data_IF_831882723071
#
_entry.id   IF_831882723071
#
_cell.length_a   1.000
_cell.length_b   1.000
_cell.length_c   1.000
_cell.angle_alpha   90.00
_cell.angle_beta   90.00
_cell.angle_gamma   90.00
#
_symmetry.space_group_name_H-M   'P 1'
#
loop_
_entity.id
_entity.type
_entity.pdbx_description
1 polymer ?
#
# COMPACT_ATOMS: atom_id res chain seq x y z
N UNK A 1 39.98 3.86 4.66
CA UNK A 1 40.45 3.47 3.45
C UNK A 1 40.11 1.85 3.66
N UNK A 2 39.45 0.55 3.23
CA UNK A 2 38.08 0.86 2.55
C UNK A 2 36.45 0.98 3.34
N UNK A 3 35.46 1.34 3.45
CA UNK A 3 34.38 1.08 2.78
C UNK A 3 33.73 2.72 1.94
N UNK A 4 33.63 2.65 0.65
CA UNK A 4 32.58 3.58 0.18
C UNK A 4 31.12 2.90 0.32
N UNK A 5 30.56 3.86 1.03
CA UNK A 5 28.83 3.87 1.60
C UNK A 5 28.73 2.74 0.25
N UNK A 6 27.16 2.30 0.37
CA UNK A 6 26.37 1.94 -0.37
C UNK A 6 26.17 2.48 -1.36
N UNK A 7 25.84 3.76 -2.02
CA UNK A 7 26.16 4.51 -2.84
C UNK A 7 27.81 4.29 -3.86
N UNK A 8 28.75 4.19 -3.30
CA UNK A 8 29.80 3.61 -4.15
C UNK A 8 29.80 2.71 -4.75
N UNK A 9 28.94 1.08 -4.01
CA UNK A 9 29.25 -0.12 -4.57
C UNK A 9 27.80 -0.06 -5.54
N UNK A 10 26.86 0.45 -5.27
CA UNK A 10 25.86 0.77 -6.16
C UNK A 10 26.11 1.59 -7.56
N UNK A 11 27.21 2.42 -7.31
CA UNK A 11 27.26 2.89 -8.70
C UNK A 11 28.46 2.08 -9.46
N UNK A 12 28.91 1.30 -8.79
CA UNK A 12 30.25 -0.07 -9.22
C UNK A 12 29.26 -1.05 -9.97
N UNK A 13 27.78 -1.17 -9.43
CA UNK A 13 27.40 -2.28 -9.90
C UNK A 13 26.52 -1.83 -11.46
N UNK A 14 26.02 -0.15 -11.31
CA UNK A 14 25.80 -0.15 -12.68
C UNK A 14 26.45 0.42 -13.90
N UNK A 15 28.03 0.14 -13.86
CA UNK A 15 28.04 0.30 -14.77
C UNK A 15 28.14 1.53 -15.77
N UNK A 16 27.89 2.87 -14.87
CA UNK A 16 27.11 4.08 -15.27
C UNK A 16 28.46 4.72 -15.81
N UNK A 17 29.11 4.87 -17.25
CA UNK A 17 29.90 6.02 -17.96
C UNK A 17 28.70 6.98 -18.17
N UNK A 18 29.22 7.92 -17.30
CA UNK A 18 28.69 9.04 -17.26
C UNK A 18 27.27 9.84 -17.92
N UNK A 19 26.58 10.90 -17.21
CA UNK A 19 25.23 11.35 -17.43
C UNK A 19 23.75 10.71 -16.72
N UNK A 20 24.20 10.35 -15.62
CA UNK A 20 22.91 10.82 -14.79
C UNK A 20 23.16 11.85 -13.32
N UNK A 21 21.93 12.61 -13.62
CA UNK A 21 22.19 13.55 -12.41
C UNK A 21 21.85 13.23 -11.09
N UNK A 22 22.04 14.08 -10.03
CA UNK A 22 22.42 13.74 -8.42
C UNK A 22 20.67 13.24 -7.91
N UNK A 23 19.86 13.97 -9.21
CA UNK A 23 18.37 13.17 -8.33
C UNK A 23 17.90 11.80 -8.79
N UNK A 24 18.30 11.98 -10.65
CA UNK A 24 17.84 10.03 -10.88
C UNK A 24 18.81 9.21 -10.36
N UNK A 25 20.03 9.55 -9.62
CA UNK A 25 20.94 8.53 -9.31
C UNK A 25 19.81 8.22 -7.43
N UNK A 26 19.59 9.43 -6.92
CA UNK A 26 18.59 9.50 -5.97
C UNK A 26 17.64 8.23 -6.13
N UNK A 27 16.57 8.56 -6.82
CA UNK A 27 15.67 8.17 -7.39
C UNK A 27 15.66 6.32 -7.58
N UNK A 28 17.04 6.04 -8.42
CA UNK A 28 17.31 4.80 -8.31
C UNK A 28 17.95 4.17 -7.17
N UNK A 29 18.27 5.18 -6.01
CA UNK A 29 18.54 4.13 -4.66
C UNK A 29 17.61 4.11 -3.79
N UNK A 30 16.88 4.75 -4.31
CA UNK A 30 15.13 4.61 -3.43
C UNK A 30 14.41 3.39 -4.06
N UNK A 31 14.42 3.52 -4.76
CA UNK A 31 13.29 2.14 -5.59
C UNK A 31 14.82 0.60 -5.12
N UNK A 32 15.57 0.92 -4.97
CA UNK A 32 16.14 -0.33 -4.73
C UNK A 32 16.64 -0.47 -3.20
N UNK A 33 16.49 0.73 -2.65
CA UNK A 33 16.13 0.43 -1.06
C UNK A 33 14.32 -0.45 -1.27
N UNK A 34 13.50 0.12 -1.60
CA UNK A 34 12.42 -0.08 -2.43
C UNK A 34 12.25 -1.86 -2.48
N UNK A 35 12.58 -2.02 -3.27
CA UNK A 35 12.88 -3.64 -3.84
C UNK A 35 13.35 -4.47 -2.61
N UNK A 36 14.30 -3.82 -1.96
CA UNK A 36 15.04 -4.68 -0.53
C UNK A 36 14.12 -5.00 1.05
N UNK A 37 13.30 -3.84 0.83
CA UNK A 37 12.51 -3.75 1.56
C UNK A 37 11.10 -4.59 1.70
N UNK A 38 10.63 -4.60 0.29
CA UNK A 38 9.32 -5.38 -0.40
C UNK A 38 10.12 -7.19 -0.35
N UNK A 39 10.88 -7.30 -0.51
CA UNK A 39 11.45 -8.75 -0.36
C UNK A 39 11.40 -9.65 1.08
N UNK A 40 10.89 -8.20 2.41
CA UNK A 40 10.63 -9.06 3.38
C UNK A 40 9.08 -9.23 3.73
N UNK A 41 8.24 -8.27 2.70
CA UNK A 41 7.21 -8.70 3.55
C UNK A 41 6.08 -9.51 3.01
N UNK A 42 4.90 -9.92 3.50
CA UNK A 42 3.95 -10.49 3.27
C UNK A 42 2.84 -10.23 2.41
N UNK A 43 1.87 -11.12 1.89
CA UNK A 43 0.58 -10.79 1.57
C UNK A 43 -0.48 -9.94 2.65
N UNK A 44 -0.62 -10.10 3.59
CA UNK A 44 -1.19 -9.12 4.63
C UNK A 44 -0.50 -7.97 4.72
N UNK A 45 0.32 -7.08 4.40
CA UNK A 45 0.99 -6.18 4.53
C UNK A 45 0.82 -5.22 3.51
N UNK A 46 0.57 -5.54 2.64
CA UNK A 46 -0.19 -5.03 1.39
C UNK A 46 -1.31 -4.88 0.64
N UNK A 47 -2.12 -6.16 1.46
CA UNK A 47 -3.48 -6.26 0.92
C UNK A 47 -5.22 -5.15 1.18
N UNK A 48 -5.38 -5.34 0.41
CA UNK A 48 -6.80 -4.57 0.24
C UNK A 48 -7.52 -5.52 1.35
N UNK A 49 -7.80 -4.42 2.57
CA UNK A 49 -8.11 -5.35 3.88
C UNK A 49 -9.85 -6.33 3.20
N UNK A 50 -10.14 -6.71 3.83
CA UNK A 50 -11.58 -7.19 3.27
C UNK A 50 -12.63 -6.05 3.65
N UNK A 51 -12.69 -4.85 4.11
CA UNK A 51 -13.70 -4.31 4.55
C UNK A 51 -13.70 -3.37 2.73
N UNK A 52 -12.73 -3.09 2.51
CA UNK A 52 -12.65 -2.26 1.62
C UNK A 52 -12.87 -3.15 0.54
N UNK A 53 -12.98 -3.83 0.45
CA UNK A 53 -12.55 -4.55 -0.90
C UNK A 53 -14.23 -4.55 -1.69
N UNK A 54 -14.08 -3.79 -2.93
CA UNK A 54 -15.25 -4.02 -3.95
C UNK A 54 -15.50 -5.31 -4.52
N UNK A 55 -16.80 -5.37 -4.42
CA UNK A 55 -17.01 -7.05 -5.05
C UNK A 55 -18.48 -6.86 -5.78
N UNK A 56 -18.97 -7.81 -6.83
CA UNK A 56 -20.07 -8.09 -7.34
C UNK A 56 -20.76 -9.09 -6.78
N UNK A 57 -22.23 -8.30 -6.52
CA UNK A 57 -22.52 -9.92 -6.16
C UNK A 57 -23.57 -10.62 -7.53
N UNK A 58 -22.87 -12.05 -7.33
CA UNK A 58 -22.58 -12.79 -8.48
C UNK A 58 -24.01 -13.19 -8.52
N UNK A 59 -25.44 -13.07 -7.66
CA UNK A 59 -26.81 -13.08 -8.29
C UNK A 59 -27.46 -11.97 -8.68
N UNK A 60 -26.74 -10.80 -8.91
CA UNK A 60 -27.68 -9.14 -9.46
C UNK A 60 -27.40 -9.85 -10.62
N UNK A 61 -28.17 -9.18 -11.78
CA UNK A 61 -28.61 -9.62 -13.01
C UNK A 61 -26.72 -8.63 -13.45
N UNK A 62 -26.72 -8.70 -14.88
CA UNK A 62 -25.53 -8.30 -15.43
C UNK A 62 -25.34 -6.87 -15.43
N UNK A 63 -27.12 -6.18 -16.11
CA UNK A 63 -27.32 -4.54 -16.42
C UNK A 63 -27.14 -4.05 -14.79
N UNK A 64 -27.17 -4.49 -13.82
CA UNK A 64 -27.01 -3.75 -12.15
C UNK A 64 -25.75 -3.85 -12.04
N UNK A 65 -25.10 -5.11 -12.43
CA UNK A 65 -23.54 -5.06 -11.74
C UNK A 65 -22.41 -3.95 -12.66
N UNK A 66 -22.93 -4.19 -13.70
CA UNK A 66 -22.40 -3.33 -14.75
C UNK A 66 -22.69 -1.54 -14.43
N UNK A 67 -23.38 -1.39 -14.02
CA UNK A 67 -23.47 -0.09 -13.30
C UNK A 67 -22.69 0.46 -11.98
N UNK A 68 -22.90 -0.34 -11.32
CA UNK A 68 -22.26 -0.41 -9.74
C UNK A 68 -20.68 -0.58 -10.73
N UNK A 69 -19.93 -1.09 -11.44
CA UNK A 69 -18.61 -1.52 -11.89
C UNK A 69 -18.31 -0.07 -12.35
N UNK A 70 -19.26 0.27 -13.58
CA UNK A 70 -18.77 1.67 -14.24
C UNK A 70 -18.96 3.00 -13.14
N UNK A 71 -19.75 3.06 -11.84
CA UNK A 71 -19.00 4.10 -10.97
C UNK A 71 -17.75 3.85 -10.08
N UNK A 72 -17.52 2.83 -10.59
CA UNK A 72 -15.95 2.43 -9.40
C UNK A 72 -14.93 3.04 -10.43
N UNK A 73 -13.52 2.74 -9.60
CA UNK A 73 -12.25 2.96 -10.41
C UNK A 73 -11.54 2.22 -11.05
N UNK A 74 -12.22 0.62 -10.49
CA UNK A 74 -11.34 -0.70 -11.09
C UNK A 74 -11.58 -1.04 -11.88
N UNK A 75 -10.81 -2.07 -12.61
CA UNK A 75 -10.81 -2.55 -14.05
C UNK A 75 -11.41 -4.01 -13.70
N UNK A 76 -11.01 -4.72 -12.70
CA UNK A 76 -11.36 -5.89 -11.94
C UNK A 76 -12.10 -5.88 -10.93
N UNK A 77 -12.98 -7.18 -10.71
CA UNK A 77 -14.09 -7.53 -9.67
C UNK A 77 -14.09 -8.57 -9.32
N UNK A 78 -13.96 -9.08 -7.73
CA UNK A 78 -14.20 -10.26 -7.30
C UNK A 78 -15.63 -10.17 -7.45
N UNK A 79 -16.54 -11.49 -7.76
CA UNK A 79 -17.35 -11.94 -8.17
C UNK A 79 -17.87 -13.27 -6.45
N UNK A 80 -19.09 -12.31 -5.86
CA UNK A 80 -19.29 -13.28 -4.30
C UNK A 80 -20.49 -13.95 -4.74
N UNK A 81 -20.74 -15.05 -3.70
CA UNK A 81 -21.98 -15.68 -3.66
C UNK A 81 -22.79 -15.31 -2.77
N UNK A 82 -22.77 -15.79 -1.78
CA UNK A 82 -23.81 -15.30 -1.11
C UNK A 82 -23.05 -14.33 -0.10
N UNK A 83 -21.45 -14.21 0.26
CA UNK A 83 -20.78 -12.81 0.96
C UNK A 83 -19.48 -13.18 0.17
N UNK A 84 -18.90 -12.28 0.90
CA UNK A 84 -17.57 -11.86 0.43
C UNK A 84 -16.46 -13.07 0.79
N UNK A 85 -16.63 -14.38 1.86
CA UNK A 85 -16.27 -15.82 2.02
C UNK A 85 -16.07 -16.42 1.16
N UNK A 86 -17.47 -16.18 0.07
CA UNK A 86 -17.33 -17.40 -0.95
C UNK A 86 -17.59 -16.60 -2.41
N UNK A 87 -15.46 -16.29 -2.52
CA UNK A 87 -15.67 -15.31 -3.83
C UNK A 87 -15.65 -16.92 -5.06
N UNK A 88 -16.57 -16.54 -5.95
CA UNK A 88 -16.62 -17.72 -7.14
C UNK A 88 -15.77 -16.99 -8.49
N UNK A 89 -15.57 -15.82 -8.82
CA UNK A 89 -14.12 -15.89 -9.77
C UNK A 89 -14.36 -14.44 -9.93
N UNK A 90 -13.21 -13.58 -11.19
CA UNK A 90 -13.43 -12.51 -11.55
C UNK A 90 -13.58 -11.97 -12.22
N UNK A 91 -14.81 -11.17 -12.53
CA UNK A 91 -14.98 -10.22 -13.61
C UNK A 91 -14.05 -9.16 -14.08
N UNK A 92 -13.54 -8.82 -15.45
CA UNK A 92 -13.17 -7.84 -16.19
C UNK A 92 -14.09 -7.13 -16.82
N UNK A 93 -13.62 -5.58 -16.34
CA UNK A 93 -15.04 -4.73 -16.48
C UNK A 93 -15.20 -4.55 -18.19
N UNK A 94 -14.20 -4.42 -18.91
CA UNK A 94 -14.10 -4.57 -20.64
C UNK A 94 -15.08 -6.06 -20.83
N UNK A 95 -15.19 -7.57 -19.94
CA UNK A 95 -15.31 -8.52 -19.97
C UNK A 95 -17.04 -8.35 -20.12
N UNK A 96 -17.79 -7.97 -18.99
CA UNK A 96 -18.66 -7.40 -18.31
C UNK A 96 -19.42 -6.34 -19.72
N UNK A 97 -18.66 -5.80 -20.29
CA UNK A 97 -19.05 -4.90 -21.38
C UNK A 97 -19.40 -5.49 -22.43
N UNK A 98 -18.83 -6.28 -22.84
CA UNK A 98 -18.79 -7.27 -24.12
C UNK A 98 -20.01 -8.34 -23.63
N UNK A 99 -20.00 -8.66 -22.73
CA UNK A 99 -21.24 -9.64 -22.35
C UNK A 99 -22.89 -8.22 -22.44
N UNK A 100 -22.39 -7.17 -21.89
CA UNK A 100 -24.06 -6.22 -21.78
C UNK A 100 -24.11 -5.60 -23.15
N UNK A 101 -23.88 -6.00 -24.57
CA UNK A 101 -23.31 -5.93 -26.25
C UNK A 101 -24.80 -6.69 -26.35
N UNK A 102 -24.91 -8.35 -25.67
CA UNK A 102 -25.72 -8.83 -26.06
C UNK A 102 -26.87 -9.22 -25.21
N UNK A 103 -27.92 -8.28 -26.10
CA UNK A 103 -29.15 -8.09 -24.90
C UNK A 103 -29.75 -8.97 -23.95
N UNK A 104 -29.77 -10.22 -24.70
CA UNK A 104 -30.14 -11.81 -23.78
C UNK A 104 -28.92 -12.00 -22.32
N UNK A 105 -27.84 -11.66 -22.61
CA UNK A 105 -27.20 -11.76 -21.21
C UNK A 105 -27.16 -10.72 -20.06
N UNK A 106 -27.72 -9.27 -20.56
CA UNK A 106 -28.58 -8.53 -19.32
C UNK A 106 -28.92 -8.91 -18.04
N UNK A 107 -30.51 -9.48 -18.13
CA UNK A 107 -31.25 -10.16 -17.19
C UNK A 107 -30.23 -11.34 -16.76
N UNK A 108 -29.08 -11.94 -17.23
CA UNK A 108 -28.46 -13.31 -16.54
C UNK A 108 -27.47 -13.07 -15.33
N UNK A 109 -27.69 -13.85 -14.23
CA UNK A 109 -27.06 -13.72 -13.06
C UNK A 109 -25.27 -13.83 -13.14
N UNK A 110 -24.36 -12.21 -12.60
CA UNK A 110 -23.40 -12.70 -13.31
C UNK A 110 -22.57 -13.58 -12.78
N UNK A 111 -22.30 -14.41 -11.89
CA UNK A 111 -22.08 -15.76 -11.49
C UNK A 111 -22.17 -16.89 -12.82
N UNK A 112 -23.35 -16.38 -13.57
CA UNK A 112 -24.06 -17.81 -14.46
C UNK A 112 -23.09 -17.33 -16.19
N UNK A 113 -22.32 -16.08 -16.15
CA UNK A 113 -21.23 -15.85 -16.88
C UNK A 113 -20.01 -16.40 -17.11
N UNK A 114 -20.04 -18.07 -17.14
CA UNK A 114 -18.66 -18.66 -16.67
C UNK A 114 -17.34 -18.30 -17.89
N UNK A 115 -18.16 -17.93 -18.98
CA UNK A 115 -16.97 -17.89 -19.95
C UNK A 115 -16.56 -16.53 -20.14
N UNK A 116 -16.70 -15.74 -19.25
CA UNK A 116 -16.47 -14.22 -19.15
C UNK A 116 -15.70 -13.91 -17.77
N UNK A 117 -16.06 -15.31 -16.56
CA UNK A 117 -15.10 -15.16 -15.87
C UNK A 117 -14.08 -15.76 -15.40
N UNK A 118 -13.33 -15.28 -14.85
CA UNK A 118 -11.63 -16.01 -14.77
C UNK A 118 -11.79 -16.85 -13.57
N UNK A 119 -10.90 -17.52 -13.08
CA UNK A 119 -10.94 -18.96 -11.58
C UNK A 119 -10.28 -17.62 -11.01
N UNK A 120 -10.53 -17.30 -9.80
CA UNK A 120 -9.83 -16.77 -8.60
C UNK A 120 -8.54 -17.77 -8.01
N UNK A 121 -7.90 -17.49 -7.49
CA UNK A 121 -6.30 -17.72 -6.89
C UNK A 121 -6.55 -17.29 -5.80
N UNK A 122 -6.33 -18.21 -4.28
CA UNK A 122 -6.58 -17.84 -3.34
C UNK A 122 -4.80 -18.72 -2.15
N UNK A 123 -4.91 -17.09 -1.99
CA UNK A 123 -3.45 -17.34 -1.30
C UNK A 123 -3.30 -17.15 0.55
N UNK A 124 -2.09 -17.76 1.77
CA UNK A 124 -2.66 -17.69 2.82
C UNK A 124 -1.80 -15.96 2.87
N UNK A 125 -2.60 -15.63 4.13
CA UNK A 125 -1.61 -14.06 4.73
C UNK A 125 -0.29 -14.20 4.34
N UNK A 126 0.33 -15.25 4.98
CA UNK A 126 2.08 -15.17 5.14
C UNK A 126 2.67 -15.37 3.77
N UNK A 127 2.27 -15.40 2.42
CA UNK A 127 2.99 -15.71 1.36
C UNK A 127 3.17 -14.57 1.06
N UNK A 128 4.37 -14.67 1.01
CA UNK A 128 6.12 -13.51 0.62
C UNK A 128 5.85 -13.23 -0.87
N UNK A 129 5.80 -12.06 -0.71
CA UNK A 129 5.00 -10.90 -2.01
C UNK A 129 6.40 -11.16 -3.27
N UNK A 130 7.55 -11.81 -2.56
CA UNK A 130 8.10 -11.80 -3.64
C UNK A 130 8.01 -13.31 -4.15
N UNK A 131 7.58 -14.33 -4.00
CA UNK A 131 7.22 -15.34 -4.24
C UNK A 131 6.09 -15.01 -5.12
N UNK A 132 4.59 -14.49 -4.54
CA UNK A 132 3.71 -14.57 -4.72
C UNK A 132 3.72 -13.35 -6.49
N UNK A 133 4.34 -12.63 -6.47
CA UNK A 133 4.76 -11.34 -7.79
C UNK A 133 5.14 -12.36 -8.91
N UNK A 134 6.24 -13.42 -8.93
CA UNK A 134 6.54 -14.64 -9.40
C UNK A 134 5.24 -15.60 -9.97
N UNK A 135 4.69 -15.68 -9.04
CA UNK A 135 3.48 -16.66 -9.78
C UNK A 135 2.89 -16.16 -10.27
N UNK A 136 2.37 -14.54 -10.07
CA UNK A 136 1.08 -13.90 -10.56
C UNK A 136 1.63 -13.79 -11.97
N UNK A 137 2.74 -13.28 -12.20
CA UNK A 137 3.44 -12.98 -13.56
C UNK A 137 3.51 -13.98 -14.51
N UNK A 138 3.29 -15.37 -14.34
CA UNK A 138 4.17 -16.16 -14.69
C UNK A 138 2.60 -17.11 -15.26
N UNK A 139 1.10 -16.83 -14.28
CA UNK A 139 0.18 -17.26 -14.52
C UNK A 139 -0.58 -16.21 -15.17
N UNK A 140 -0.41 -14.78 -15.25
CA UNK A 140 -0.41 -13.39 -16.46
C UNK A 140 -1.78 -13.30 -15.34
N UNK A 141 -1.69 -13.59 -14.02
CA UNK A 141 -2.67 -13.24 -13.05
C UNK A 141 -2.69 -12.03 -12.05
N UNK A 142 -3.83 -11.05 -12.00
CA UNK A 142 -3.30 -9.69 -11.39
C UNK A 142 -4.21 -9.76 -10.47
N UNK A 143 -5.13 -10.21 -9.94
CA UNK A 143 -5.66 -10.52 -8.63
C UNK A 143 -5.73 -11.43 -7.97
N UNK A 144 -5.23 -12.11 -7.03
CA UNK A 144 -5.53 -12.76 -5.99
C UNK A 144 -6.21 -12.22 -4.46
N UNK A 145 -7.34 -13.17 -4.16
CA UNK A 145 -7.46 -13.06 -2.52
C UNK A 145 -6.88 -14.19 -1.52
N UNK A 146 -6.82 -13.31 -0.64
CA UNK A 146 -6.04 -13.52 0.18
C UNK A 146 -7.06 -13.99 1.55
N UNK A 147 -6.40 -14.99 2.29
CA UNK A 147 -7.35 -16.30 3.35
C UNK A 147 -6.70 -15.97 4.53
N UNK A 148 -8.16 -15.84 5.71
CA UNK A 148 -7.17 -15.90 6.87
C UNK A 148 -6.98 -17.71 7.37
N UNK A 149 -6.64 -18.30 8.48
CA UNK A 149 -6.31 -19.58 8.76
C UNK A 149 -7.67 -20.36 9.06
N UNK A 150 -9.13 -19.48 9.70
CA UNK A 150 -10.34 -20.13 9.29
C UNK A 150 -11.04 -20.21 7.80
N UNK A 151 -9.91 -19.96 6.95
CA UNK A 151 -10.98 -19.92 5.57
C UNK A 151 -11.62 -18.57 4.99
N UNK A 152 -11.78 -17.69 5.79
CA UNK A 152 -12.52 -16.47 5.41
C UNK A 152 -11.26 -15.38 4.79
N UNK A 153 -12.39 -14.41 3.82
CA UNK A 153 -11.60 -13.45 3.14
C UNK A 153 -11.20 -12.69 4.15
N UNK A 154 -9.38 -12.46 4.02
CA UNK A 154 -8.68 -11.33 4.92
C UNK A 154 -8.83 -10.15 4.12
N UNK A 155 -8.79 -10.48 2.38
CA UNK A 155 -8.21 -9.11 1.89
C UNK A 155 -7.78 -9.79 0.48
N UNK A 156 -7.62 -8.91 -0.53
CA UNK A 156 -6.90 -9.04 -2.01
C UNK A 156 -5.83 -8.15 -2.32
N UNK A 157 -4.66 -8.77 -3.17
CA UNK A 157 -3.83 -8.40 -3.62
C UNK A 157 -3.80 -8.07 -5.06
N UNK A 158 -3.56 -6.74 -5.49
CA UNK A 158 -3.13 -6.81 -6.79
C UNK A 158 -2.02 -6.74 -7.29
N UNK A 159 -1.81 -6.88 -8.50
CA UNK A 159 -0.60 -7.01 -9.15
C UNK A 159 0.39 -5.48 -9.07
N UNK A 160 -0.97 -4.50 -9.44
CA UNK A 160 -0.69 -3.49 -9.04
C UNK A 160 -0.55 -2.63 -7.64
N UNK A 161 -0.54 -3.29 -6.49
CA UNK A 161 -0.19 -3.28 -5.40
C UNK A 161 1.55 -3.64 -4.75
N UNK A 162 1.59 -4.84 -5.50
CA UNK A 162 2.86 -4.97 -5.20
C UNK A 162 3.88 -4.08 -6.11
N UNK A 163 3.72 -3.29 -7.04
CA UNK A 163 4.21 -2.98 -7.79
C UNK A 163 4.36 -1.23 -6.97
N UNK A 164 4.04 -0.72 -6.92
CA UNK A 164 3.25 0.46 -5.75
C UNK A 164 4.40 0.18 -4.89
N UNK A 165 4.56 -0.93 -4.40
CA UNK A 165 5.49 -1.29 -3.05
C UNK A 165 7.01 -0.90 -3.37
N UNK A 166 7.44 -1.69 -4.77
CA UNK A 166 8.56 -1.38 -5.30
C UNK A 166 9.13 -0.19 -5.70
N UNK A 167 8.12 0.62 -6.35
CA UNK A 167 8.69 1.84 -7.50
C UNK A 167 7.96 3.22 -6.59
N UNK A 168 7.13 3.05 -5.13
CA UNK A 168 6.38 3.85 -4.71
C UNK A 168 5.35 4.67 -5.44
N UNK A 169 4.70 5.63 -4.94
CA UNK A 169 3.90 6.62 -5.69
C UNK A 169 4.63 7.26 -6.77
N UNK A 170 4.26 7.22 -8.17
CA UNK A 170 5.28 7.73 -9.59
C UNK A 170 4.48 9.07 -9.17
N UNK A 171 5.60 10.09 -9.33
CA UNK A 171 5.58 11.64 -9.20
C UNK A 171 5.76 11.83 -10.55
N UNK A 172 4.59 12.07 -11.62
CA UNK A 172 4.68 12.67 -12.44
C UNK A 172 5.86 13.74 -12.43
N UNK A 173 6.25 14.28 -13.63
CA UNK A 173 7.21 15.38 -13.56
C UNK A 173 6.58 16.34 -13.27
N UNK A 174 5.44 16.47 -13.41
CA UNK A 174 4.40 17.58 -13.18
C UNK A 174 4.15 17.99 -10.97
N UNK A 175 4.07 16.51 -10.59
CA UNK A 175 4.01 16.69 -9.12
C UNK A 175 4.95 16.71 -8.06
N UNK A 176 4.25 17.62 -7.35
CA UNK A 176 4.93 18.32 -6.36
C UNK A 176 5.35 17.28 -5.17
N UNK A 177 7.11 17.13 -5.30
CA UNK A 177 6.78 16.38 -3.66
C UNK A 177 6.17 15.87 -2.70
N UNK A 178 5.37 15.28 -2.28
CA UNK A 178 4.89 15.49 -1.03
C UNK A 178 5.79 15.30 0.20
N UNK A 179 6.06 16.54 0.65
CA UNK A 179 7.08 16.48 1.31
C UNK A 179 6.95 16.27 3.11
N UNK A 180 6.73 15.01 2.81
CA UNK A 180 5.99 13.84 4.22
C UNK A 180 6.98 14.14 5.56
N UNK A 181 8.20 15.28 5.37
CA UNK A 181 8.76 15.65 6.52
C UNK A 181 9.84 17.16 5.70
N UNK A 182 9.66 18.41 6.82
CA UNK A 182 10.31 19.52 6.58
C UNK A 182 10.96 19.88 7.98
N UNK A 183 12.01 20.17 8.04
CA UNK A 183 12.89 20.54 8.94
C UNK A 183 12.53 22.29 9.00
N UNK A 184 12.10 22.94 10.14
CA UNK A 184 11.42 24.01 10.43
C UNK A 184 13.03 25.31 10.90
N UNK A 185 12.75 26.20 10.94
CA UNK A 185 13.79 27.46 10.92
C UNK A 185 14.27 27.33 12.75
N UNK A 186 13.54 26.90 13.72
CA UNK A 186 13.82 25.98 15.03
C UNK A 186 14.53 24.83 14.93
N UNK A 187 15.12 24.03 13.74
CA UNK A 187 15.41 22.78 13.52
C UNK A 187 14.85 21.84 14.31
N UNK A 188 13.42 21.88 14.51
CA UNK A 188 12.46 20.86 14.73
C UNK A 188 12.15 20.58 13.31
N UNK A 189 11.39 19.27 13.18
CA UNK A 189 10.33 18.58 11.67
C UNK A 189 9.52 18.88 12.05
N UNK A 190 8.79 19.08 10.97
CA UNK A 190 7.59 18.78 10.57
C UNK A 190 7.12 17.59 10.08
N UNK A 191 6.49 16.52 10.79
CA UNK A 191 5.87 15.10 9.95
C UNK A 191 5.34 14.90 9.38
N UNK A 192 4.59 14.07 8.51
CA UNK A 192 3.80 13.46 7.87
C UNK A 192 2.96 12.56 8.79
N UNK A 193 1.95 12.34 9.20
CA UNK A 193 1.75 10.99 10.21
C UNK A 193 1.77 9.71 9.69
N UNK A 194 1.74 9.58 7.95
CA UNK A 194 1.59 8.36 7.54
C UNK A 194 3.21 8.34 6.91
N UNK A 195 3.53 9.20 7.33
CA UNK A 195 5.49 8.66 7.09
C UNK A 195 6.20 7.62 7.91
N UNK A 196 6.94 6.77 6.85
CA UNK A 196 7.42 5.56 7.17
C UNK A 196 8.42 5.62 8.54
N UNK A 197 8.31 4.66 9.57
CA UNK A 197 9.31 4.97 11.01
C UNK A 197 10.67 4.76 10.38
N UNK A 198 11.23 3.94 9.06
CA UNK A 198 12.22 3.68 8.78
C UNK A 198 12.98 4.79 7.96
N UNK A 199 12.08 5.60 6.80
CA UNK A 199 12.33 6.99 6.50
C UNK A 199 12.27 8.44 7.83
N UNK A 200 11.86 8.08 8.95
CA UNK A 200 11.78 8.89 9.87
C UNK A 200 13.18 8.72 10.19
N UNK A 201 13.37 7.12 10.78
CA UNK A 201 15.02 6.99 11.29
C UNK A 201 16.44 7.80 10.51
N UNK A 202 16.19 7.70 9.32
CA UNK A 202 17.55 7.88 8.55
C UNK A 202 16.86 9.81 8.67
N UNK A 203 16.29 10.48 8.50
CA UNK A 203 16.04 11.78 9.02
C UNK A 203 16.62 12.33 10.73
N UNK A 204 15.83 11.60 11.68
CA UNK A 204 16.18 11.49 13.33
C UNK A 204 16.80 10.29 13.88
N UNK A 205 17.77 10.52 14.87
CA UNK A 205 18.79 9.45 15.13
C UNK A 205 17.96 8.81 16.03
N UNK A 206 16.44 8.56 15.40
CA UNK A 206 15.88 7.47 16.89
C UNK A 206 15.65 5.99 15.77
N UNK A 207 16.14 4.80 16.84
CA UNK A 207 15.00 3.63 16.51
C UNK A 207 14.19 3.48 17.02
N UNK A 208 12.83 3.17 16.00
CA UNK A 208 11.58 2.67 16.81
C UNK A 208 11.65 0.96 16.68
N UNK A 209 11.01 0.89 17.53
CA UNK A 209 10.53 -0.76 17.78
C UNK A 209 9.57 -1.40 16.99
N UNK A 210 9.68 -1.39 15.89
CA UNK A 210 8.85 -1.65 14.56
C UNK A 210 7.84 -3.18 14.43
N UNK A 211 7.57 -3.92 15.65
CA UNK A 211 7.24 -4.99 15.36
C UNK A 211 5.98 -4.94 15.44
N UNK A 212 4.68 -4.44 15.73
CA UNK A 212 3.57 -3.95 16.09
C UNK A 212 2.95 -2.68 15.54
N UNK A 213 3.46 -1.96 14.64
CA UNK A 213 3.49 -0.41 13.74
C UNK A 213 4.11 -0.02 12.77
N UNK A 214 4.24 0.39 11.39
CA UNK A 214 5.18 0.69 10.22
C UNK A 214 5.33 2.35 10.75
N UNK A 215 4.19 2.87 10.61
CA UNK A 215 3.73 4.43 10.25
C UNK A 215 3.93 5.45 11.70
N UNK A 216 4.68 7.10 11.66
CA UNK A 216 4.65 7.06 12.71
C UNK A 216 3.05 7.62 13.46
N UNK A 217 1.87 7.49 12.83
CA UNK A 217 0.68 7.42 13.29
C UNK A 217 0.48 6.37 13.88
N UNK A 218 0.77 5.48 13.99
CA UNK A 218 0.94 3.53 14.42
C UNK A 218 1.58 3.81 15.44
N UNK A 219 2.95 4.05 15.72
CA UNK A 219 3.65 4.73 16.96
C UNK A 219 3.07 5.29 18.08
N UNK A 220 2.40 6.60 17.45
CA UNK A 220 1.63 7.74 18.12
C UNK A 220 0.51 7.16 18.64
N UNK A 221 -0.45 6.65 18.21
CA UNK A 221 -1.44 5.68 18.81
C UNK A 221 -1.16 4.78 19.44
N UNK A 222 -0.26 3.97 19.28
CA UNK A 222 0.26 2.82 20.23
C UNK A 222 0.89 3.39 21.68
N UNK A 223 1.72 4.39 21.64
CA UNK A 223 2.02 5.09 22.78
C UNK A 223 1.45 6.13 23.62
N UNK A 224 0.31 6.07 22.89
CA UNK A 224 -0.92 7.42 23.47
C UNK A 224 -2.20 6.34 24.00
N UNK A 225 -2.19 5.03 23.80
CA UNK A 225 -3.00 3.90 23.96
C UNK A 225 -4.52 4.56 23.54
N UNK A 226 -4.45 5.09 22.59
CA UNK A 226 -5.50 5.84 22.15
C UNK A 226 -5.47 6.57 21.08
N UNK A 227 -6.90 6.92 20.25
CA UNK A 227 -6.68 7.59 19.46
C UNK A 227 -6.76 9.16 19.42
N UNK A 228 -6.11 9.88 19.35
CA UNK A 228 -6.16 11.61 20.04
C UNK A 228 -7.40 12.18 19.30
N UNK A 229 -7.97 13.30 19.63
CA UNK A 229 -9.48 13.65 19.32
C UNK A 229 -8.66 15.31 18.02
N UNK A 230 -9.67 15.95 17.51
CA UNK A 230 -8.97 17.18 16.87
C UNK A 230 -8.49 18.12 17.24
N UNK A 231 -8.93 18.53 18.58
CA UNK A 231 -8.76 19.75 19.03
C UNK A 231 -7.81 18.98 20.31
N UNK A 232 -7.21 18.19 20.47
CA UNK A 232 -6.21 17.55 21.41
C UNK A 232 -4.77 17.41 21.42
N UNK A 233 -4.02 18.22 22.30
CA UNK A 233 -2.66 18.85 21.66
C UNK A 233 -2.34 17.17 22.95
N UNK A 234 -1.68 16.23 21.93
CA UNK A 234 -0.67 14.94 22.55
C UNK A 234 0.66 15.34 22.44
N UNK A 235 1.29 14.55 23.20
CA UNK A 235 2.92 15.14 23.74
C UNK A 235 3.42 13.34 24.04
N UNK A 236 4.37 13.04 23.18
CA UNK A 236 4.98 11.77 23.12
C UNK A 236 6.67 12.05 23.32
N UNK A 237 6.72 11.69 24.06
CA UNK A 237 8.29 11.79 24.70
C UNK A 237 9.16 9.88 24.31
N UNK A 238 10.39 9.86 23.55
CA UNK A 238 10.75 8.86 22.77
C UNK A 238 12.14 9.03 22.86
N UNK A 239 13.52 8.35 23.19
CA UNK A 239 14.55 8.44 22.54
C UNK A 239 15.36 9.50 22.71
N UNK A 240 14.65 10.72 23.15
CA UNK A 240 15.42 11.76 23.39
C UNK A 240 14.46 12.75 22.35
N UNK A 241 13.51 12.41 21.34
CA UNK A 241 12.42 13.40 21.18
C UNK A 241 11.04 13.45 21.60
N UNK A 242 10.41 14.70 21.57
CA UNK A 242 9.45 15.18 21.64
C UNK A 242 8.76 15.18 20.27
N UNK A 243 7.53 14.34 20.06
CA UNK A 243 6.46 14.48 19.27
C UNK A 243 4.93 14.95 19.92
N UNK A 244 5.26 16.07 19.38
CA UNK A 244 3.92 16.58 19.29
C UNK A 244 2.72 16.59 18.24
N UNK A 245 1.61 16.32 18.71
CA UNK A 245 0.65 15.57 17.31
C UNK A 245 -0.07 17.43 17.06
N UNK A 246 0.17 18.13 16.13
CA UNK A 246 -0.58 19.21 15.42
C UNK A 246 -2.05 19.64 15.09
N UNK A 247 -2.25 17.78 14.09
CA UNK A 247 -3.17 17.73 13.47
C UNK A 247 -3.40 16.64 13.32
N UNK A 248 -5.14 16.42 13.68
CA UNK A 248 -5.39 15.10 13.50
C UNK A 248 -6.76 15.43 12.22
N UNK A 249 -6.89 14.11 11.60
CA UNK A 249 -8.18 14.06 10.92
C UNK A 249 -8.61 12.91 10.86
N UNK A 250 -9.71 12.61 10.48
CA UNK A 250 -10.52 10.87 10.56
C UNK A 250 -9.61 10.17 11.20
N UNK A 251 -9.77 10.39 12.45
CA UNK A 251 -8.94 9.41 13.50
C UNK A 251 -7.58 8.98 13.14
N UNK A 252 -6.88 10.14 12.35
CA UNK A 252 -5.56 9.86 11.64
C UNK A 252 -4.88 11.03 11.99
N UNK A 253 -3.43 10.92 12.76
CA UNK A 253 -2.57 11.79 13.16
C UNK A 253 -2.22 12.33 11.64
N UNK A 254 -2.21 13.42 11.51
CA UNK A 254 -1.61 13.69 9.87
C UNK A 254 -0.42 14.35 9.85
N UNK A 255 -0.39 15.56 11.52
CA UNK A 255 0.83 15.83 11.03
C UNK A 255 1.51 16.19 12.57
N UNK A 256 3.29 16.13 12.78
CA UNK A 256 3.39 15.96 13.84
C UNK A 256 4.74 16.83 14.03
N UNK A 257 4.92 17.80 15.11
CA UNK A 257 6.28 18.22 15.40
C UNK A 257 6.89 17.60 15.41
N UNK A 258 8.32 17.24 15.69
CA UNK A 258 9.32 16.67 16.40
C UNK A 258 10.71 17.27 16.40
N UNK A 259 11.20 17.78 18.09
CA UNK A 259 11.66 18.12 18.52
C UNK A 259 12.72 17.32 19.33
N UNK A 260 14.03 17.52 18.84
CA UNK A 260 15.18 17.16 19.84
C UNK A 260 15.24 17.89 21.44
N UNK A 261 15.33 16.92 22.18
CA UNK A 261 15.18 17.68 23.38
C UNK A 261 16.60 17.60 23.87
N UNK A 262 16.95 18.83 24.00
CA UNK A 262 18.10 19.11 24.84
C UNK A 262 18.86 18.41 26.31
N UNK A 263 19.58 17.58 26.43
CA UNK A 263 20.58 16.98 27.54
C UNK A 263 20.37 18.13 28.18
N UNK A 264 19.23 18.45 29.27
CA UNK A 264 20.27 19.05 30.92
C UNK A 264 21.40 18.31 31.37
#
# INVERSE_FOLDING_TARGET
>A
MEEGGLFHRMKRIFQVEEEMDEDTVKEAAGLIRNIFRYMDKDAKDIMTHRKNIVAVDGNEPLEVALKFMLEESYSRFPIYGEDIDEIVGIIHLREAMTCYLDERLRPVPVKDLKDYIRPVTFIPETKSIDTLFKEMQAEKNHIVIVLDEYGQTSGLVAMEDILEEIVGNILDEHDEEEVLITQNADGSYTANGMMDLEDLEDVIFVKFEKEEYETLNGFLIDQLDRIPGEDEQCVVEYEGYRFTVLFVDNNTIQRVKIEKRSEE
#
